data_IF_145413510573
#
_entry.id   IF_145413510573
#
_cell.length_a   1.000
_cell.length_b   1.000
_cell.length_c   1.000
_cell.angle_alpha   90.00
_cell.angle_beta   90.00
_cell.angle_gamma   90.00
#
_symmetry.space_group_name_H-M   'P 1'
#
loop_
_entity.id
_entity.type
_entity.pdbx_description
1 polymer ?
#
# COMPACT_ATOMS: atom_id res chain seq x y z
N UNK A 1 0.70 -5.63 -31.47
CA UNK A 1 1.69 -5.23 -30.92
C UNK A 1 1.48 -3.62 -30.45
N UNK A 2 1.44 -3.45 -28.81
CA UNK A 2 1.12 -2.22 -28.99
C UNK A 2 1.88 -0.76 -29.04
N UNK A 3 2.26 -0.17 -29.67
CA UNK A 3 2.93 1.09 -29.95
C UNK A 3 3.80 1.26 -28.51
N UNK A 4 3.77 0.70 -27.20
CA UNK A 4 4.22 0.84 -26.08
C UNK A 4 5.59 -0.12 -25.85
N UNK A 5 5.32 -1.71 -26.26
CA UNK A 5 5.67 -2.53 -25.31
C UNK A 5 7.15 -2.11 -26.54
N UNK A 6 7.67 -1.89 -27.86
CA UNK A 6 8.51 -1.45 -28.48
C UNK A 6 9.20 -0.01 -28.29
N UNK A 7 8.57 0.57 -27.44
CA UNK A 7 9.28 1.60 -26.48
C UNK A 7 10.09 1.19 -25.59
N UNK A 8 9.69 0.33 -24.56
CA UNK A 8 10.48 -0.45 -23.63
C UNK A 8 11.48 -0.95 -24.45
N UNK A 9 12.11 -1.34 -25.17
CA UNK A 9 12.48 -2.24 -25.94
C UNK A 9 13.49 -1.54 -26.63
N UNK A 10 13.37 -0.29 -27.12
CA UNK A 10 14.45 0.40 -27.92
C UNK A 10 14.20 1.44 -27.48
N UNK A 11 14.21 2.25 -26.48
CA UNK A 11 14.44 4.05 -26.29
C UNK A 11 15.72 3.90 -25.05
N UNK A 12 16.01 4.95 -25.20
CA UNK A 12 17.47 5.12 -24.81
C UNK A 12 17.43 4.82 -23.18
N UNK A 13 17.76 4.43 -22.29
CA UNK A 13 17.98 3.29 -21.27
C UNK A 13 17.58 4.76 -20.09
N UNK A 14 18.17 6.24 -19.79
CA UNK A 14 17.86 7.32 -19.27
C UNK A 14 16.92 7.80 -19.51
N UNK A 15 15.91 8.35 -20.75
CA UNK A 15 14.94 8.75 -21.02
C UNK A 15 13.80 8.17 -20.48
N UNK A 16 13.87 6.42 -20.77
CA UNK A 16 13.06 5.80 -20.20
C UNK A 16 13.08 5.56 -18.66
N UNK A 17 14.06 5.85 -17.82
CA UNK A 17 14.09 5.82 -16.58
C UNK A 17 13.34 7.05 -15.85
N UNK A 18 14.16 8.55 -16.80
CA UNK A 18 13.24 9.45 -16.27
C UNK A 18 11.49 9.44 -16.82
N UNK A 19 11.24 9.04 -17.96
CA UNK A 19 9.76 9.12 -18.10
C UNK A 19 8.90 8.26 -17.22
N UNK A 20 10.08 7.06 -16.31
CA UNK A 20 9.01 6.63 -15.44
C UNK A 20 9.19 6.57 -13.94
N UNK A 21 10.13 6.90 -13.63
CA UNK A 21 10.44 7.60 -12.02
C UNK A 21 9.71 9.27 -12.27
N UNK A 22 9.32 10.26 -12.78
CA UNK A 22 9.16 11.22 -12.99
C UNK A 22 7.60 11.24 -12.32
N UNK A 23 6.36 10.47 -12.75
CA UNK A 23 5.37 10.35 -12.17
C UNK A 23 5.15 9.41 -10.99
N UNK A 24 6.18 8.48 -10.62
CA UNK A 24 6.25 7.71 -9.36
C UNK A 24 6.63 8.50 -8.47
N UNK A 25 7.68 9.48 -8.56
CA UNK A 25 8.27 10.17 -7.64
C UNK A 25 7.06 11.67 -7.20
N UNK A 26 6.27 12.09 -8.10
CA UNK A 26 5.32 12.76 -8.37
C UNK A 26 4.24 12.44 -7.27
N UNK A 27 3.58 11.07 -7.59
CA UNK A 27 2.89 10.13 -6.75
C UNK A 27 3.06 10.23 -5.68
N UNK A 28 4.29 10.07 -5.26
CA UNK A 28 4.62 9.80 -3.93
C UNK A 28 4.84 10.79 -3.28
N UNK A 29 5.05 12.10 -3.97
CA UNK A 29 4.84 13.27 -2.83
C UNK A 29 3.74 13.58 -2.49
N UNK A 30 2.88 13.49 -3.71
CA UNK A 30 0.66 13.78 -3.27
C UNK A 30 1.15 12.83 -1.76
N UNK A 31 0.92 11.79 -2.06
CA UNK A 31 1.03 10.42 -0.99
C UNK A 31 1.35 11.43 0.51
N UNK A 32 2.63 11.71 0.37
CA UNK A 32 3.08 12.61 1.83
C UNK A 32 2.98 13.59 2.39
N UNK A 33 2.48 14.40 1.30
CA UNK A 33 1.48 15.61 1.56
C UNK A 33 0.00 15.66 2.15
N UNK A 34 -0.47 14.82 1.34
CA UNK A 34 -1.70 14.36 1.96
C UNK A 34 -1.45 13.46 3.49
N UNK A 35 -0.48 12.61 3.66
CA UNK A 35 -0.42 12.40 5.00
C UNK A 35 0.13 13.31 5.88
N UNK A 36 0.51 14.24 5.50
CA UNK A 36 1.08 15.63 6.38
C UNK A 36 -0.26 16.39 6.66
N UNK A 37 -0.98 17.03 5.56
CA UNK A 37 -2.57 17.29 5.90
C UNK A 37 -3.44 16.54 6.44
N UNK A 38 -3.73 15.37 6.48
CA UNK A 38 -4.38 14.92 7.88
C UNK A 38 -3.92 15.01 8.86
N UNK A 39 -2.72 14.87 9.54
CA UNK A 39 -1.93 15.28 10.33
C UNK A 39 -2.43 16.30 10.81
N UNK A 40 -2.24 17.71 10.14
CA UNK A 40 -2.47 18.83 10.66
C UNK A 40 -4.19 18.82 10.86
N UNK A 41 -5.08 18.22 10.56
CA UNK A 41 -6.32 18.49 10.47
C UNK A 41 -6.24 17.82 11.98
N UNK A 42 -5.70 16.28 12.26
CA UNK A 42 -6.29 15.76 13.50
C UNK A 42 -5.42 16.94 14.37
N UNK A 43 -4.28 17.02 14.95
CA UNK A 43 -3.83 17.55 15.47
C UNK A 43 -4.31 19.09 16.21
N UNK A 44 -5.62 19.97 15.04
CA UNK A 44 -5.89 21.16 15.30
C UNK A 44 -7.94 20.80 15.59
N UNK A 45 -7.77 19.53 16.57
CA UNK A 45 -9.06 19.37 16.61
C UNK A 45 -8.90 20.29 17.90
N UNK A 46 -10.20 20.51 18.22
CA UNK A 46 -10.28 21.40 19.42
C UNK A 46 -10.53 20.53 20.77
N UNK A 47 -9.04 20.82 21.80
CA UNK A 47 -9.46 19.89 23.51
C UNK A 47 -9.08 18.27 23.51
N UNK A 48 -8.33 18.23 22.22
CA UNK A 48 -7.95 16.53 22.05
C UNK A 48 -6.97 16.20 20.80
N UNK A 49 -6.65 17.17 20.24
CA UNK A 49 -5.96 17.24 19.00
C UNK A 49 -4.65 16.38 19.17
N UNK A 50 -3.65 16.56 20.23
CA UNK A 50 -2.43 16.15 20.84
C UNK A 50 -2.67 14.97 20.92
N UNK A 51 -3.78 14.15 22.10
CA UNK A 51 -3.82 13.00 22.17
C UNK A 51 -4.29 12.33 21.60
N UNK A 52 -5.21 12.79 20.22
CA UNK A 52 -5.18 12.15 18.99
C UNK A 52 -4.76 11.40 17.91
N UNK A 53 -3.74 12.62 17.71
CA UNK A 53 -2.39 12.61 16.85
C UNK A 53 -1.60 11.79 17.58
N UNK A 54 -1.21 11.65 18.57
CA UNK A 54 -0.42 10.74 19.43
C UNK A 54 -0.99 8.90 19.49
N UNK A 55 -2.32 9.26 19.44
CA UNK A 55 -3.21 7.77 19.50
C UNK A 55 -2.75 7.05 17.90
N UNK A 56 -3.23 8.12 16.94
CA UNK A 56 -2.84 7.95 15.56
C UNK A 56 -1.28 7.18 15.00
N UNK A 57 -0.60 7.90 16.32
CA UNK A 57 0.89 7.39 15.56
C UNK A 57 0.93 6.44 15.83
N UNK A 58 0.85 5.80 17.24
CA UNK A 58 1.04 4.72 17.74
C UNK A 58 0.20 3.37 16.59
N UNK A 59 -0.45 3.46 15.96
CA UNK A 59 -1.08 2.85 14.71
C UNK A 59 -0.17 2.39 13.32
N UNK A 60 1.07 2.92 13.34
CA UNK A 60 2.06 2.87 12.51
C UNK A 60 2.43 1.62 12.17
N UNK A 61 3.54 1.15 13.46
CA UNK A 61 3.70 -0.59 13.08
C UNK A 61 2.57 -1.07 12.81
N UNK A 62 1.23 -1.52 13.02
CA UNK A 62 0.00 -1.91 12.63
C UNK A 62 -0.10 -1.60 10.51
N UNK A 63 -0.11 -0.34 10.47
CA UNK A 63 -0.33 -0.24 9.19
C UNK A 63 1.46 -0.42 8.03
N UNK A 64 1.88 -0.19 9.04
CA UNK A 64 3.38 -0.78 7.84
C UNK A 64 3.20 -2.53 7.81
N UNK A 65 2.51 -3.18 9.23
CA UNK A 65 2.69 -4.63 8.86
C UNK A 65 2.02 -4.77 7.78
N UNK A 66 1.15 -4.50 7.63
CA UNK A 66 -0.64 -4.55 6.33
C UNK A 66 0.07 -4.28 5.20
N UNK A 67 0.86 -2.82 5.15
CA UNK A 67 1.67 -2.44 3.91
C UNK A 67 2.44 -3.72 3.39
N UNK A 68 3.70 -4.09 4.36
CA UNK A 68 4.27 -5.03 3.98
C UNK A 68 3.94 -6.68 3.65
N UNK A 69 2.98 -6.88 3.87
CA UNK A 69 2.04 -8.12 3.43
C UNK A 69 1.64 -7.59 1.91
N UNK A 70 1.20 -6.33 1.31
CA UNK A 70 1.13 -6.06 -0.02
C UNK A 70 2.27 -6.14 -0.94
N UNK A 71 3.17 -5.79 -0.04
CA UNK A 71 4.32 -5.45 -0.98
C UNK A 71 5.01 -6.67 -1.37
N UNK A 72 4.91 -7.49 -0.46
CA UNK A 72 5.15 -8.79 -0.11
C UNK A 72 4.70 -9.48 -1.74
N UNK A 73 3.16 -9.79 -2.00
CA UNK A 73 2.45 -10.22 -2.99
C UNK A 73 2.90 -9.21 -4.37
N UNK A 74 2.95 -8.13 -4.18
CA UNK A 74 3.00 -7.04 -5.15
C UNK A 74 4.22 -6.96 -5.86
N UNK A 75 5.48 -7.12 -5.16
CA UNK A 75 7.32 -6.80 -5.58
C UNK A 75 7.54 -8.51 -5.76
N UNK A 76 6.69 -9.56 -5.15
CA UNK A 76 6.95 -11.12 -5.39
C UNK A 76 6.39 -11.15 -6.87
N UNK A 77 5.09 -10.76 -7.47
CA UNK A 77 5.11 -10.98 -8.07
C UNK A 77 4.78 -10.29 -9.72
N UNK A 78 4.81 -9.35 -9.27
CA UNK A 78 4.98 -8.39 -10.92
C UNK A 78 6.29 -8.65 -11.78
N UNK A 79 7.25 -8.99 -10.98
CA UNK A 79 8.19 -9.15 -11.92
C UNK A 79 7.88 -10.35 -12.24
N UNK A 80 7.68 -11.24 -12.13
CA UNK A 80 7.39 -12.37 -12.73
C UNK A 80 6.43 -12.40 -13.69
N UNK A 81 5.29 -11.51 -13.48
CA UNK A 81 4.34 -11.32 -14.88
C UNK A 81 5.13 -10.48 -15.75
N UNK A 82 5.97 -9.93 -15.28
CA UNK A 82 6.36 -8.84 -16.38
C UNK A 82 7.27 -9.81 -17.38
N UNK A 83 8.21 -11.12 -16.79
CA UNK A 83 9.17 -11.56 -17.57
C UNK A 83 7.68 -13.05 -18.66
N UNK A 84 6.73 -13.03 -18.29
CA UNK A 84 5.45 -13.79 -18.79
C UNK A 84 5.26 -12.83 -20.08
N UNK A 85 4.99 -11.31 -20.02
CA UNK A 85 4.81 -10.58 -21.03
C UNK A 85 5.32 -10.05 -22.21
N UNK A 86 6.92 -10.24 -21.35
CA UNK A 86 8.15 -10.60 -22.15
C UNK A 86 8.14 -11.33 -23.20
N UNK A 87 8.42 -12.77 -22.31
CA UNK A 87 7.80 -14.04 -23.43
C UNK A 87 6.30 -14.25 -24.62
N UNK A 88 6.26 -12.98 -24.05
CA UNK A 88 4.64 -12.91 -25.15
C UNK A 88 3.47 -13.95 -24.62
N UNK A 89 3.73 -14.92 -23.45
CA UNK A 89 3.00 -15.66 -22.45
C UNK A 89 1.87 -15.02 -21.33
N UNK A 90 0.68 -14.14 -22.21
CA UNK A 90 -0.05 -13.62 -21.58
C UNK A 90 -0.86 -14.13 -20.55
N UNK A 91 -1.37 -15.47 -21.08
CA UNK A 91 -1.78 -16.30 -20.08
C UNK A 91 -1.20 -16.78 -18.93
N UNK A 92 0.27 -16.85 -18.51
CA UNK A 92 1.05 -16.91 -17.74
C UNK A 92 1.08 -15.70 -16.81
N UNK A 93 1.28 -14.46 -17.42
CA UNK A 93 0.99 -13.31 -16.82
C UNK A 93 -0.50 -12.71 -16.02
N UNK A 94 -1.65 -13.32 -16.63
CA UNK A 94 -3.08 -13.33 -16.11
C UNK A 94 -2.65 -14.33 -15.00
N UNK A 95 -2.19 -15.36 -14.87
CA UNK A 95 -2.69 -16.40 -13.34
C UNK A 95 -1.70 -16.09 -12.55
N UNK A 96 -0.39 -15.41 -12.61
CA UNK A 96 0.38 -14.74 -11.82
C UNK A 96 -0.35 -13.65 -11.03
N UNK A 97 -1.25 -13.18 -11.53
CA UNK A 97 -1.99 -11.50 -11.62
C UNK A 97 -2.99 -12.16 -10.87
N UNK A 98 -3.43 -12.88 -11.03
CA UNK A 98 -4.50 -13.82 -10.21
C UNK A 98 -4.27 -14.62 -8.86
N UNK A 99 -3.57 -15.28 -8.86
CA UNK A 99 -3.15 -15.87 -7.90
C UNK A 99 -2.76 -14.60 -6.72
N UNK A 100 -1.78 -13.57 -7.22
CA UNK A 100 -1.27 -12.81 -6.33
C UNK A 100 -2.40 -11.84 -5.81
N UNK A 101 -3.38 -11.84 -6.69
CA UNK A 101 -4.61 -11.28 -6.08
C UNK A 101 -5.85 -11.93 -5.10
N UNK A 102 -5.50 -13.01 -5.18
CA UNK A 102 -6.11 -13.54 -4.70
C UNK A 102 -5.95 -14.00 -3.06
N UNK A 103 -3.77 -14.06 -2.97
CA UNK A 103 -3.10 -13.91 -1.94
C UNK A 103 -3.52 -12.68 -1.12
N UNK A 104 -3.41 -11.55 -1.80
CA UNK A 104 -3.48 -10.10 -1.38
C UNK A 104 -5.05 -10.53 -0.24
N UNK A 105 -6.34 -10.63 -1.19
CA UNK A 105 -7.58 -11.10 -0.60
C UNK A 105 -7.59 -11.88 0.94
N UNK A 106 -6.81 -13.10 0.82
CA UNK A 106 -6.68 -14.03 1.71
C UNK A 106 -6.08 -13.13 2.75
N UNK A 107 -4.63 -12.59 2.55
CA UNK A 107 -4.21 -11.62 3.47
C UNK A 107 -5.09 -10.30 4.15
N UNK A 108 -5.60 -10.07 3.28
CA UNK A 108 -6.50 -9.21 4.18
C UNK A 108 -7.69 -9.60 5.09
N UNK A 109 -8.28 -10.54 4.48
CA UNK A 109 -9.24 -11.38 6.01
C UNK A 109 -8.43 -11.75 6.86
N UNK A 110 -7.25 -12.27 7.10
CA UNK A 110 -6.61 -12.76 8.18
C UNK A 110 -5.79 -11.97 8.96
N UNK A 111 -5.16 -10.69 8.47
CA UNK A 111 -5.14 -9.65 9.16
C UNK A 111 -5.94 -8.43 9.58
N UNK A 112 -7.03 -8.34 9.03
CA UNK A 112 -8.24 -7.68 9.52
C UNK A 112 -8.83 -8.50 11.03
N UNK A 113 -9.10 -10.38 10.37
CA UNK A 113 -9.50 -10.57 11.97
C UNK A 113 -8.61 -10.81 12.81
N UNK A 114 -7.41 -10.88 12.89
CA UNK A 114 -6.11 -11.01 13.65
C UNK A 114 -6.24 -9.69 14.30
N UNK A 115 -5.81 -8.33 13.51
CA UNK A 115 -5.77 -7.29 14.31
C UNK A 115 -6.80 -6.82 15.40
N UNK A 116 -8.18 -7.43 14.83
CA UNK A 116 -9.21 -6.77 15.15
C UNK A 116 -9.45 -7.20 16.63
N UNK A 117 -9.64 -8.50 16.68
CA UNK A 117 -9.11 -9.48 18.15
C UNK A 117 -7.94 -8.93 19.03
N UNK A 118 -6.86 -8.93 18.30
CA UNK A 118 -5.21 -8.38 19.07
C UNK A 118 -5.38 -6.60 19.21
N UNK A 119 -5.97 -5.88 18.33
CA UNK A 119 -5.64 -4.51 18.33
C UNK A 119 -5.66 -3.73 19.48
N UNK A 120 -6.38 -3.83 20.67
CA UNK A 120 -5.77 -3.74 22.31
C UNK A 120 -4.72 -3.96 22.92
N UNK A 121 -4.10 -5.35 23.24
CA UNK A 121 -2.79 -5.32 23.56
C UNK A 121 -2.02 -5.16 22.82
N UNK A 122 -1.99 -5.11 21.60
CA UNK A 122 -0.70 -4.70 20.66
C UNK A 122 -0.91 -3.16 20.49
N UNK A 123 -1.44 -1.99 20.83
CA UNK A 123 -1.48 -1.02 20.53
C UNK A 123 -0.93 -0.33 21.93
N UNK A 124 -1.08 -1.24 22.78
CA UNK A 124 -0.31 -0.97 24.71
C UNK A 124 0.67 -1.16 23.89
N UNK A 125 1.62 -2.34 23.72
CA UNK A 125 2.36 -2.42 23.57
C UNK A 125 3.68 -2.40 22.71
N UNK A 126 2.54 -1.25 21.65
CA UNK A 126 3.35 -0.39 20.92
C UNK A 126 3.51 1.52 21.50
N UNK A 127 2.41 1.68 22.88
CA UNK A 127 3.45 2.59 23.82
C UNK A 127 1.61 3.44 23.67
N UNK A 128 0.72 3.19 23.14
CA UNK A 128 -0.64 3.22 23.50
C UNK A 128 -0.97 3.27 25.25
N UNK A 129 -1.08 4.82 25.88
CA UNK A 129 -1.62 5.32 27.08
C UNK A 129 -3.01 5.05 26.93
N UNK A 130 -3.44 4.67 28.43
CA UNK A 130 -5.21 4.86 29.46
C UNK A 130 -5.73 6.21 27.86
N UNK A 131 -4.99 7.44 27.55
CA UNK A 131 -5.61 8.47 27.33
C UNK A 131 -5.33 8.65 26.03
N UNK A 132 -4.75 7.93 25.30
CA UNK A 132 -4.48 8.10 23.75
C UNK A 132 -5.09 6.35 23.43
N UNK A 133 -5.47 5.79 23.72
CA UNK A 133 -5.68 4.23 23.57
C UNK A 133 -7.34 4.01 22.71
N UNK A 134 -8.12 5.44 23.18
CA UNK A 134 -9.90 5.10 22.09
C UNK A 134 -9.55 5.64 20.77
N UNK A 135 -8.78 6.84 20.60
CA UNK A 135 -8.46 7.46 19.16
C UNK A 135 -7.91 6.58 18.57
N UNK A 136 -6.51 5.49 19.14
CA UNK A 136 -6.19 4.94 18.25
C UNK A 136 -6.98 3.45 17.65
N UNK A 137 -7.68 2.70 18.27
CA UNK A 137 -8.53 1.83 18.70
C UNK A 137 -10.11 2.00 17.41
N UNK A 138 -10.20 3.59 17.89
CA UNK A 138 -11.09 4.10 16.61
C UNK A 138 -10.39 3.74 15.33
N UNK A 139 -9.29 4.84 15.09
CA UNK A 139 -8.74 4.70 13.87
C UNK A 139 -8.37 3.48 13.51
N UNK A 140 -7.60 2.87 13.93
CA UNK A 140 -7.40 1.32 13.05
C UNK A 140 -8.89 0.55 13.22
N UNK A 141 -9.25 0.54 13.80
CA UNK A 141 -10.67 -0.03 13.61
C UNK A 141 -11.31 0.38 11.77
N UNK A 142 -11.36 1.72 11.66
CA UNK A 142 -11.50 1.99 10.44
C UNK A 142 -10.93 1.53 9.47
N UNK A 143 -9.72 1.82 9.61
CA UNK A 143 -8.85 1.33 8.36
C UNK A 143 -8.31 -0.09 8.49
N UNK A 144 -8.77 -1.22 9.42
CA UNK A 144 -9.28 -2.75 9.23
C UNK A 144 -9.82 -3.10 8.75
N UNK A 145 -11.24 -2.21 8.36
CA UNK A 145 -12.15 -2.58 7.31
C UNK A 145 -12.04 -2.59 6.29
N UNK A 146 -11.30 -1.22 5.97
CA UNK A 146 -10.68 -1.03 4.49
C UNK A 146 -9.20 -1.69 3.78
N UNK A 147 -8.97 -2.20 4.79
CA UNK A 147 -7.81 -3.24 4.51
C UNK A 147 -7.86 -3.71 3.59
N UNK A 148 -8.90 -4.43 2.98
CA UNK A 148 -8.97 -5.40 1.44
C UNK A 148 -8.58 -4.53 0.35
N UNK A 149 -8.93 -3.12 0.87
CA UNK A 149 -9.07 -1.81 -0.38
C UNK A 149 -7.53 -1.55 -0.72
N UNK A 150 -7.37 -1.33 0.59
CA UNK A 150 -5.45 -0.95 1.01
C UNK A 150 -4.59 -2.50 0.15
N UNK A 151 -4.95 -3.44 0.49
CA UNK A 151 -4.15 -4.64 0.22
C UNK A 151 -4.13 -4.36 -1.71
N UNK A 152 -5.11 -4.40 -1.99
CA UNK A 152 -5.74 -4.29 -3.57
C UNK A 152 -4.80 -3.30 -4.13
N UNK A 153 -5.13 -2.49 -3.72
CA UNK A 153 -4.84 -1.07 -4.12
C UNK A 153 -3.02 -0.82 -4.37
N UNK A 154 -1.98 -1.23 -3.07
CA UNK A 154 -1.22 -1.20 -2.90
C UNK A 154 -0.30 -2.40 -3.62
N UNK A 155 -0.95 -3.43 -3.61
CA UNK A 155 -0.50 -4.83 -4.20
C UNK A 155 -0.40 -4.58 -5.55
N UNK A 156 -1.20 -4.77 -6.36
CA UNK A 156 -1.84 -4.20 -7.70
C UNK A 156 -1.17 -3.34 -8.61
N UNK A 157 -0.76 -1.98 -7.28
CA UNK A 157 0.06 -0.85 -8.21
C UNK A 157 1.31 -1.64 -8.58
N UNK A 158 2.25 -2.33 -7.85
CA UNK A 158 3.36 -2.72 -8.61
C UNK A 158 3.12 -3.47 -9.92
N UNK A 159 2.00 -4.23 -10.40
CA UNK A 159 1.85 -4.55 -11.83
C UNK A 159 1.36 -3.52 -12.41
N UNK A 160 0.82 -2.73 -12.70
CA UNK A 160 0.33 -1.36 -13.20
C UNK A 160 1.80 -0.78 -13.47
N UNK A 161 2.71 -0.57 -12.74
CA UNK A 161 3.87 -0.07 -12.98
C UNK A 161 4.64 -0.89 -14.02
N UNK A 162 4.89 -2.35 -13.40
CA UNK A 162 5.73 -3.10 -14.32
C UNK A 162 4.93 -3.29 -16.17
N UNK A 163 3.27 -2.80 -16.24
CA UNK A 163 3.14 -2.64 -17.48
C UNK A 163 3.96 -1.60 -18.31
N UNK A 164 4.39 -0.29 -17.43
CA UNK A 164 4.87 0.75 -17.83
C UNK A 164 4.05 1.72 -18.40
N UNK A 165 2.81 1.29 -17.37
CA UNK A 165 1.52 2.58 -17.35
C UNK A 165 1.47 3.24 -15.68
N UNK A 166 2.66 3.77 -15.55
CA UNK A 166 2.88 4.41 -14.25
C UNK A 166 2.27 6.18 -14.79
N UNK A 167 0.73 6.52 -14.45
CA UNK A 167 0.53 7.94 -14.91
C UNK A 167 -0.07 8.80 -13.67
#
# INVERSE_FOLDING_TARGET
MNHRDERLGSAPLGKLMFSLAVPSVAAQLINVLYNIVDRIYIGHIPGYGDVALTGVGVTFPILTMISAFSAFAGMGGAPLASIQLGKKNKQGAEQILGNSAGLLILFSVILTAFFLICKTPILYAFGASDATIVYARDYISIYLIGTIFVQLALGLNAYISGQGEAK
#
